data_IF_861753210314
#
_entry.id   IF_861753210314
#
_cell.length_a   1.000
_cell.length_b   1.000
_cell.length_c   1.000
_cell.angle_alpha   90.00
_cell.angle_beta   90.00
_cell.angle_gamma   90.00
#
_symmetry.space_group_name_H-M   'P 1'
#
loop_
_entity.id
_entity.type
_entity.pdbx_description
1 polymer ?
#
# COMPACT_ATOMS: atom_id res chain seq x y z
N UNK A 1 -2.25 -30.15 -37.32
CA UNK A 1 -1.74 -28.95 -36.50
C UNK A 1 -1.54 -29.37 -35.03
N UNK A 2 -0.25 -29.39 -34.71
CA UNK A 2 0.64 -30.32 -33.85
C UNK A 2 0.68 -29.23 -32.71
N UNK A 3 0.51 -29.50 -31.54
CA UNK A 3 0.49 -29.09 -30.31
C UNK A 3 1.81 -29.13 -29.48
N UNK A 4 2.92 -28.40 -29.65
CA UNK A 4 3.94 -28.88 -28.44
C UNK A 4 3.63 -28.40 -27.46
N UNK A 5 4.15 -29.39 -26.25
CA UNK A 5 4.27 -28.86 -24.65
C UNK A 5 5.40 -28.16 -24.00
N UNK A 6 4.73 -26.67 -23.78
CA UNK A 6 5.66 -26.04 -23.62
C UNK A 6 5.68 -26.55 -21.97
N UNK A 7 6.68 -26.57 -21.65
CA UNK A 7 7.41 -26.89 -19.80
C UNK A 7 7.86 -25.52 -19.38
N UNK A 8 6.86 -25.22 -18.48
CA UNK A 8 7.73 -24.39 -17.49
C UNK A 8 9.00 -24.87 -16.34
N UNK A 9 9.63 -24.65 -16.46
CA UNK A 9 10.68 -24.87 -15.23
C UNK A 9 10.75 -23.63 -14.37
N UNK A 10 10.65 -24.11 -12.73
CA UNK A 10 10.54 -22.94 -11.82
C UNK A 10 12.00 -23.16 -11.67
N UNK A 11 12.92 -22.13 -11.77
CA UNK A 11 14.01 -21.61 -10.87
C UNK A 11 14.17 -21.60 -9.05
N UNK A 12 14.66 -22.84 -8.71
CA UNK A 12 14.79 -23.24 -7.37
C UNK A 12 15.95 -22.13 -6.65
N UNK A 13 16.05 -21.52 -5.13
CA UNK A 13 16.32 -20.43 -4.86
C UNK A 13 18.06 -21.40 -4.30
N UNK A 14 19.01 -21.10 -4.32
CA UNK A 14 20.37 -21.72 -3.52
C UNK A 14 20.57 -20.46 -2.29
N UNK A 15 20.76 -21.69 -1.21
CA UNK A 15 20.73 -21.37 0.72
C UNK A 15 22.30 -20.76 0.45
N UNK A 16 22.60 -19.76 1.01
CA UNK A 16 23.79 -19.29 2.03
C UNK A 16 24.41 -19.31 3.60
N UNK A 17 23.95 -20.26 4.22
CA UNK A 17 24.49 -19.87 5.53
C UNK A 17 26.10 -19.04 5.81
N UNK A 18 26.25 -18.47 7.02
CA UNK A 18 27.51 -18.26 7.89
C UNK A 18 26.94 -16.87 8.42
N UNK A 19 27.19 -16.83 10.00
CA UNK A 19 27.84 -16.00 10.99
C UNK A 19 29.27 -16.34 10.89
N UNK A 20 29.98 -15.48 11.88
CA UNK A 20 29.94 -13.86 12.93
C UNK A 20 31.15 -13.56 12.73
N UNK A 21 30.87 -12.22 13.33
CA UNK A 21 32.04 -11.45 14.16
C UNK A 21 33.08 -11.07 13.31
N UNK A 22 33.27 -9.11 13.42
CA UNK A 22 34.25 -8.72 13.92
C UNK A 22 34.08 -7.22 14.75
N UNK A 23 34.51 -7.12 15.61
CA UNK A 23 34.58 -5.27 15.92
C UNK A 23 35.15 -4.33 15.79
N UNK A 24 35.10 -3.53 15.38
CA UNK A 24 35.67 -2.14 15.37
C UNK A 24 34.63 -0.92 15.47
N UNK A 25 35.39 -0.48 17.04
CA UNK A 25 35.29 0.92 17.05
C UNK A 25 35.55 2.11 16.41
N UNK A 26 34.53 2.27 15.90
CA UNK A 26 35.07 3.99 15.24
C UNK A 26 34.02 5.12 15.59
N UNK A 27 34.28 6.10 16.54
CA UNK A 27 33.32 7.08 16.47
C UNK A 27 34.07 8.48 15.05
N UNK A 28 32.35 9.18 15.04
CA UNK A 28 33.29 10.28 14.06
C UNK A 28 31.54 10.76 13.97
N UNK A 29 31.62 11.41 13.94
CA UNK A 29 30.26 12.77 13.97
C UNK A 29 29.69 12.55 12.58
N UNK A 30 28.40 12.64 12.10
CA UNK A 30 27.79 13.08 11.16
C UNK A 30 28.02 13.96 10.26
N UNK A 31 28.12 13.31 9.16
CA UNK A 31 28.24 14.39 8.21
C UNK A 31 26.82 14.23 7.52
N UNK A 32 25.95 15.30 7.60
CA UNK A 32 24.98 15.80 7.18
C UNK A 32 24.52 15.85 5.52
N UNK A 33 24.44 14.10 5.00
CA UNK A 33 23.46 14.16 3.85
C UNK A 33 22.49 14.69 3.71
N UNK A 34 22.42 15.57 3.00
CA UNK A 34 20.41 16.05 3.01
C UNK A 34 20.16 15.66 1.03
N UNK A 35 20.52 13.98 1.52
CA UNK A 35 19.50 13.36 0.40
C UNK A 35 18.26 13.79 0.16
N UNK A 36 17.45 14.70 -0.42
CA UNK A 36 15.93 14.51 -0.84
C UNK A 36 15.38 13.39 0.08
N UNK A 37 14.57 13.79 1.17
CA UNK A 37 14.08 12.96 1.88
C UNK A 37 12.64 12.87 1.11
N UNK A 38 12.56 11.60 -0.05
CA UNK A 38 11.05 11.48 -0.72
C UNK A 38 10.17 11.65 0.42
N UNK A 39 9.05 12.11 0.13
CA UNK A 39 7.89 12.20 1.23
C UNK A 39 7.63 10.83 1.07
N UNK A 40 7.48 10.09 2.53
CA UNK A 40 7.18 8.66 2.61
C UNK A 40 5.67 7.86 2.36
N UNK A 41 4.78 8.96 1.94
CA UNK A 41 3.59 8.76 1.44
C UNK A 41 3.95 8.83 0.10
N UNK A 42 4.54 8.91 -0.76
CA UNK A 42 4.45 8.98 -2.29
C UNK A 42 5.10 7.42 -2.59
N UNK A 43 6.15 6.88 -1.38
CA UNK A 43 6.78 6.20 -1.87
C UNK A 43 5.99 4.86 -1.24
N UNK A 44 5.47 4.55 -0.30
CA UNK A 44 4.30 3.36 -0.07
C UNK A 44 2.81 3.53 -0.87
N UNK A 45 2.73 4.76 -1.33
CA UNK A 45 1.23 4.84 -2.56
C UNK A 45 2.21 4.16 -3.70
N UNK A 46 3.16 4.22 -3.85
CA UNK A 46 3.73 3.44 -5.38
C UNK A 46 4.02 1.63 -5.27
N UNK A 47 4.01 1.85 -4.06
CA UNK A 47 4.12 0.27 -3.72
C UNK A 47 3.03 -0.30 -3.92
N UNK A 48 1.67 -0.21 -3.01
CA UNK A 48 0.65 -0.12 -3.40
C UNK A 48 0.06 -0.06 -4.36
N UNK A 49 0.72 0.44 -5.46
CA UNK A 49 0.29 0.41 -7.11
C UNK A 49 0.85 -0.74 -8.13
N UNK A 50 2.21 -1.01 -7.25
CA UNK A 50 2.90 -2.58 -7.79
C UNK A 50 1.95 -3.18 -7.61
N UNK A 51 0.67 -3.41 -6.10
CA UNK A 51 0.21 -4.64 -6.06
C UNK A 51 -0.96 -4.81 -6.21
N UNK A 52 -1.52 -3.39 -6.69
CA UNK A 52 -2.69 -3.32 -7.34
C UNK A 52 -2.49 -3.92 -8.95
N UNK A 53 -1.29 -3.87 -9.99
CA UNK A 53 -0.99 -4.23 -10.95
C UNK A 53 -0.87 -5.56 -10.48
N UNK A 54 0.09 -6.58 -9.60
CA UNK A 54 -0.63 -7.45 -9.07
C UNK A 54 -1.77 -8.35 -9.34
N UNK A 55 -2.67 -7.44 -8.59
CA UNK A 55 -4.13 -8.07 -8.65
C UNK A 55 -4.71 -7.82 -9.80
N UNK A 56 -4.50 -6.97 -10.54
CA UNK A 56 -5.25 -7.09 -11.98
C UNK A 56 -4.70 -7.75 -12.87
N UNK A 57 -3.13 -8.55 -12.72
CA UNK A 57 -2.66 -9.68 -13.30
C UNK A 57 -3.51 -10.78 -12.75
N UNK A 58 -3.59 -10.95 -11.46
CA UNK A 58 -4.22 -12.12 -10.95
C UNK A 58 -5.52 -12.49 -11.27
N UNK A 59 -6.39 -11.20 -10.87
CA UNK A 59 -7.76 -11.58 -11.38
C UNK A 59 -7.82 -12.05 -13.10
N UNK A 60 -7.48 -11.32 -13.94
CA UNK A 60 -7.66 -11.57 -15.71
C UNK A 60 -7.12 -13.09 -15.63
N UNK A 61 -6.12 -13.89 -14.85
CA UNK A 61 -5.14 -14.88 -14.96
C UNK A 61 -6.51 -16.21 -14.59
N UNK A 62 -7.56 -15.75 -13.46
CA UNK A 62 -8.46 -16.06 -12.94
C UNK A 62 -9.76 -16.29 -13.91
N UNK A 63 -9.68 -15.29 -14.48
CA UNK A 63 -10.94 -15.40 -15.60
C UNK A 63 -10.45 -16.35 -16.74
N UNK A 64 -9.57 -16.04 -17.21
CA UNK A 64 -8.78 -16.70 -18.13
C UNK A 64 -9.17 -18.36 -17.62
N UNK A 65 -8.85 -18.27 -16.74
CA UNK A 65 -8.97 -20.04 -16.53
C UNK A 65 -10.01 -20.74 -15.91
N UNK A 66 -10.95 -19.75 -15.35
CA UNK A 66 -12.82 -19.70 -15.26
C UNK A 66 -13.33 -20.18 -16.77
N UNK A 67 -13.04 -19.29 -17.86
CA UNK A 67 -13.65 -19.48 -19.00
C UNK A 67 -13.13 -20.89 -19.88
N UNK A 68 -11.78 -20.94 -19.64
CA UNK A 68 -11.11 -22.79 -19.78
C UNK A 68 -12.01 -23.68 -19.20
N UNK A 69 -12.57 -23.49 -17.65
CA UNK A 69 -12.85 -24.45 -17.07
C UNK A 69 -14.33 -24.51 -17.69
N UNK A 70 -14.94 -23.69 -17.69
CA UNK A 70 -16.20 -23.54 -18.25
C UNK A 70 -16.67 -24.14 -19.42
N UNK A 71 -15.99 -23.70 -21.07
CA UNK A 71 -15.71 -24.73 -22.36
C UNK A 71 -15.16 -25.81 -21.93
N UNK A 72 -14.48 -26.34 -20.76
CA UNK A 72 -13.82 -27.50 -20.69
C UNK A 72 -15.76 -28.74 -20.00
N UNK A 73 -16.36 -27.85 -18.93
CA UNK A 73 -17.57 -28.57 -18.52
C UNK A 73 -18.51 -28.57 -19.87
N UNK A 74 -18.84 -27.72 -20.59
CA UNK A 74 -20.13 -27.69 -21.32
C UNK A 74 -19.62 -28.47 -22.10
N UNK A 75 -17.78 -28.92 -23.51
CA UNK A 75 -17.78 -29.72 -23.85
C UNK A 75 -18.36 -31.81 -23.20
N UNK A 76 -17.92 -31.15 -21.78
CA UNK A 76 -18.26 -32.81 -20.83
C UNK A 76 -19.27 -33.07 -20.87
N UNK A 77 -20.44 -32.43 -20.62
CA UNK A 77 -22.06 -32.11 -20.74
C UNK A 77 -22.33 -32.26 -22.26
N UNK A 78 -21.75 -31.84 -23.38
CA UNK A 78 -22.17 -32.15 -24.31
C UNK A 78 -21.90 -33.83 -25.12
N UNK A 79 -20.86 -34.41 -24.05
CA UNK A 79 -20.14 -35.73 -24.67
C UNK A 79 -21.11 -36.62 -23.67
N UNK A 80 -21.69 -36.44 -22.28
CA UNK A 80 -22.26 -36.73 -21.45
C UNK A 80 -23.85 -37.40 -22.43
N UNK A 81 -24.38 -35.76 -22.99
CA UNK A 81 -25.75 -36.16 -23.91
C UNK A 81 -25.66 -37.25 -24.96
N UNK A 82 -24.83 -36.49 -25.87
CA UNK A 82 -24.50 -37.79 -26.56
C UNK A 82 -24.34 -39.24 -26.21
N UNK A 83 -23.68 -39.70 -25.25
CA UNK A 83 -23.41 -41.25 -24.23
C UNK A 83 -25.01 -41.14 -23.66
N UNK A 84 -25.71 -40.92 -23.28
CA UNK A 84 -26.95 -41.13 -23.08
C UNK A 84 -28.08 -41.49 -23.97
N UNK A 85 -27.83 -40.47 -25.10
CA UNK A 85 -28.65 -40.72 -26.27
C UNK A 85 -28.12 -42.15 -27.20
N UNK A 86 -26.70 -42.42 -27.20
CA UNK A 86 -26.53 -43.27 -27.53
C UNK A 86 -26.58 -44.58 -26.98
N UNK A 87 -26.78 -44.53 -25.36
CA UNK A 87 -27.47 -45.72 -24.80
C UNK A 87 -28.64 -45.85 -25.04
N UNK A 88 -29.21 -44.89 -25.38
CA UNK A 88 -30.74 -45.18 -25.39
C UNK A 88 -31.26 -46.05 -26.60
N UNK A 89 -30.28 -45.49 -27.90
CA UNK A 89 -30.47 -45.90 -29.02
C UNK A 89 -30.01 -47.69 -29.07
N UNK A 90 -29.22 -48.21 -28.08
CA UNK A 90 -28.43 -49.42 -27.57
C UNK A 90 -29.47 -50.08 -26.79
N UNK A 91 -30.13 -49.56 -26.40
CA UNK A 91 -31.03 -50.40 -25.35
C UNK A 91 -32.55 -50.60 -26.11
N UNK A 92 -33.25 -49.42 -27.07
CA UNK A 92 -33.87 -49.72 -28.07
C UNK A 92 -33.56 -50.95 -29.26
N UNK A 93 -32.77 -50.69 -29.80
CA UNK A 93 -31.96 -51.73 -30.73
C UNK A 93 -31.40 -52.89 -30.52
N UNK A 94 -31.45 -53.25 -28.77
CA UNK A 94 -31.81 -54.71 -28.20
C UNK A 94 -32.89 -54.85 -28.06
N UNK A 95 -34.13 -54.14 -27.97
CA UNK A 95 -34.99 -54.72 -27.29
C UNK A 95 -36.06 -54.94 -28.74
N UNK A 96 -35.35 -54.10 -29.86
CA UNK A 96 -35.99 -54.49 -31.22
C UNK A 96 -35.78 -56.23 -31.42
N UNK A 97 -34.33 -56.33 -30.97
CA UNK A 97 -33.70 -57.81 -31.93
C UNK A 97 -34.23 -58.93 -30.67
N UNK A 98 -34.96 -58.49 -29.62
CA UNK A 98 -35.15 -59.78 -28.80
C UNK A 98 -36.65 -60.04 -29.50
N UNK A 99 -36.33 -61.93 -29.42
CA UNK A 99 -37.75 -62.42 -30.11
C UNK A 99 -39.07 -62.02 -29.38
N UNK A 100 -39.89 -61.57 -29.89
CA UNK A 100 -41.38 -61.34 -29.07
C UNK A 100 -42.09 -62.57 -29.25
N UNK A 101 -42.00 -63.31 -27.66
CA UNK A 101 -42.68 -64.40 -27.16
C UNK A 101 -43.92 -63.88 -27.17
N UNK A 102 -44.84 -64.54 -27.99
CA UNK A 102 -46.39 -64.26 -28.06
C UNK A 102 -46.65 -65.83 -26.56
N UNK A 103 -47.26 -65.18 -25.90
CA UNK A 103 -47.75 -65.87 -24.18
C UNK A 103 -48.55 -66.98 -24.82
N UNK A 104 -48.97 -67.63 -26.24
CA UNK A 104 -49.15 -68.55 -26.64
C UNK A 104 -48.58 -69.50 -27.84
N UNK A 105 -47.27 -70.11 -27.17
CA UNK A 105 -46.63 -70.91 -27.80
C UNK A 105 -47.16 -72.08 -28.54
N UNK A 106 -48.20 -71.84 -29.57
CA UNK A 106 -48.19 -72.99 -30.11
C UNK A 106 -47.18 -73.17 -31.45
N UNK A 107 -46.73 -74.54 -31.51
CA UNK A 107 -46.07 -74.64 -32.58
C UNK A 107 -46.81 -75.59 -33.81
N UNK A 108 -46.60 -75.59 -34.90
CA UNK A 108 -47.10 -76.66 -35.84
C UNK A 108 -45.95 -77.58 -36.44
N UNK A 109 -46.23 -78.58 -36.18
CA UNK A 109 -45.06 -79.51 -36.88
C UNK A 109 -45.46 -80.10 -38.11
N UNK A 110 -45.08 -79.87 -39.84
CA UNK A 110 -45.71 -80.52 -40.74
C UNK A 110 -44.66 -81.07 -41.92
N UNK A 111 -44.72 -82.32 -42.36
CA UNK A 111 -43.37 -82.63 -43.04
C UNK A 111 -41.69 -82.76 -42.36
N UNK A 112 -41.74 -82.76 -40.94
CA UNK A 112 -40.51 -82.42 -40.22
C UNK A 112 -40.06 -81.04 -40.22
N UNK A 113 -40.97 -80.31 -40.21
CA UNK A 113 -40.63 -78.19 -39.79
C UNK A 113 -41.89 -78.23 -38.78
N UNK A 114 -40.77 -77.46 -38.20
CA UNK A 114 -42.25 -77.01 -36.96
C UNK A 114 -42.14 -75.10 -37.29
N UNK A 115 -42.67 -75.02 -37.48
CA UNK A 115 -43.25 -73.76 -37.28
C UNK A 115 -44.27 -72.94 -35.83
N UNK A 116 -43.92 -72.02 -35.83
CA UNK A 116 -44.25 -70.91 -34.62
C UNK A 116 -45.05 -70.30 -34.57
N UNK A 117 -45.72 -69.88 -33.52
CA UNK A 117 -47.17 -68.52 -33.89
C UNK A 117 -46.33 -67.31 -34.22
N UNK A 118 -45.11 -66.84 -33.72
CA UNK A 118 -44.53 -65.80 -34.83
C UNK A 118 -44.01 -66.04 -36.11
N UNK A 119 -44.27 -66.93 -36.27
CA UNK A 119 -44.00 -67.13 -37.97
C UNK A 119 -45.41 -66.63 -38.57
N UNK A 120 -46.65 -67.31 -38.05
CA UNK A 120 -47.85 -66.98 -38.64
C UNK A 120 -48.01 -65.09 -37.79
N UNK A 121 -47.55 -65.02 -37.55
CA UNK A 121 -48.08 -63.08 -36.90
C UNK A 121 -47.04 -62.72 -37.39
N UNK A 122 -45.78 -62.63 -38.11
CA UNK A 122 -44.97 -62.45 -39.38
C UNK A 122 -45.54 -62.41 -40.42
N UNK A 123 -46.49 -63.50 -41.13
CA UNK A 123 -47.33 -63.97 -42.36
C UNK A 123 -48.31 -63.07 -41.89
N UNK A 124 -49.03 -62.36 -41.21
CA UNK A 124 -50.09 -61.65 -40.98
C UNK A 124 -50.15 -61.00 -41.14
N UNK A 125 -48.82 -59.48 -40.42
CA UNK A 125 -48.47 -58.77 -41.15
C UNK A 125 -48.03 -58.35 -42.24
N UNK A 126 -48.04 -59.22 -43.00
CA UNK A 126 -47.18 -59.15 -44.26
C UNK A 126 -48.62 -58.93 -44.98
N UNK A 127 -49.84 -59.63 -44.75
CA UNK A 127 -51.32 -59.72 -44.98
C UNK A 127 -51.59 -58.65 -45.09
N UNK A 128 -51.77 -58.11 -43.30
CA UNK A 128 -52.42 -56.98 -43.39
C UNK A 128 -51.21 -55.41 -44.11
N UNK A 129 -50.46 -55.60 -44.16
CA UNK A 129 -49.90 -54.04 -45.03
C UNK A 129 -50.39 -54.58 -46.72
N UNK A 130 -50.50 -55.34 -47.43
CA UNK A 130 -51.06 -56.09 -48.51
C UNK A 130 -52.32 -55.02 -48.42
N UNK A 131 -53.28 -55.28 -47.44
CA UNK A 131 -54.11 -54.69 -47.50
C UNK A 131 -54.62 -53.49 -47.04
N UNK A 132 -53.87 -53.03 -46.56
CA UNK A 132 -53.35 -51.61 -46.66
C UNK A 132 -53.53 -50.86 -48.02
N UNK A 133 -52.18 -51.60 -48.40
CA UNK A 133 -51.67 -50.53 -49.79
C UNK A 133 -52.57 -51.19 -50.80
N UNK A 134 -53.87 -52.12 -51.18
CA UNK A 134 -54.78 -52.19 -51.45
C UNK A 134 -55.66 -50.89 -51.37
N UNK A 135 -55.90 -50.69 -50.22
CA UNK A 135 -57.16 -49.82 -49.75
C UNK A 135 -56.68 -48.35 -50.07
N UNK A 136 -55.47 -48.26 -49.75
CA UNK A 136 -54.58 -46.93 -50.39
C UNK A 136 -54.76 -46.81 -51.48
N UNK A 137 -54.85 -47.39 -52.47
CA UNK A 137 -55.24 -47.27 -54.10
C UNK A 137 -53.96 -47.36 -54.89
N UNK A 138 -52.75 -48.52 -54.08
CA UNK A 138 -51.58 -48.47 -54.77
C UNK A 138 -51.18 -49.90 -55.13
N UNK A 139 -52.13 -50.57 -55.74
CA UNK A 139 -52.24 -51.59 -56.54
C UNK A 139 -53.94 -51.74 -56.82
N UNK A 140 -54.23 -52.40 -58.04
CA UNK A 140 -55.58 -52.82 -58.18
C UNK A 140 -55.48 -54.09 -57.61
N UNK A 141 -57.09 -54.38 -57.66
CA UNK A 141 -57.98 -55.85 -57.23
C UNK A 141 -57.16 -57.27 -57.82
N UNK A 142 -56.57 -56.78 -58.86
CA UNK A 142 -56.00 -58.11 -59.23
C UNK A 142 -54.80 -58.88 -59.11
N UNK A 143 -53.95 -57.29 -59.08
CA UNK A 143 -53.00 -57.95 -58.01
C UNK A 143 -52.87 -57.59 -56.62
N UNK A 144 -53.82 -57.36 -56.30
CA UNK A 144 -53.93 -57.62 -54.76
C UNK A 144 -54.30 -59.59 -54.40
N UNK A 145 -55.38 -59.88 -55.61
CA UNK A 145 -55.58 -61.26 -55.53
C UNK A 145 -54.42 -61.92 -55.79
N UNK A 146 -53.78 -61.64 -56.40
CA UNK A 146 -52.47 -62.74 -56.76
C UNK A 146 -51.58 -62.43 -55.67
N UNK A 147 -50.87 -61.48 -55.06
CA UNK A 147 -50.33 -61.28 -54.42
C UNK A 147 -50.81 -61.71 -52.48
N UNK A 148 -51.76 -61.64 -52.16
CA UNK A 148 -52.77 -62.19 -51.12
C UNK A 148 -52.37 -64.16 -51.60
N UNK A 149 -52.66 -64.53 -52.98
CA UNK A 149 -52.54 -66.48 -53.11
C UNK A 149 -51.28 -66.29 -52.88
N UNK A 150 -50.47 -65.59 -53.19
CA UNK A 150 -49.01 -66.35 -52.38
C UNK A 150 -48.78 -65.88 -51.36
N UNK A 151 -49.30 -65.15 -50.71
CA UNK A 151 -48.83 -65.14 -49.30
C UNK A 151 -49.99 -66.42 -48.35
N UNK A 152 -50.60 -66.98 -49.11
CA UNK A 152 -51.42 -68.35 -48.62
C UNK A 152 -50.48 -69.58 -48.75
N UNK A 153 -51.03 -70.31 -47.82
CA UNK A 153 -50.32 -71.78 -48.07
C UNK A 153 -48.86 -72.04 -47.03
N UNK A 154 -48.33 -73.02 -47.22
CA UNK A 154 -47.53 -73.62 -46.48
C UNK A 154 -46.06 -72.61 -47.06
N UNK A 155 -46.21 -72.87 -48.28
CA UNK A 155 -44.57 -72.36 -48.89
C UNK A 155 -44.40 -70.52 -48.46
N UNK A 156 -45.47 -70.09 -48.00
CA UNK A 156 -45.84 -68.72 -47.63
C UNK A 156 -45.15 -68.61 -46.02
N UNK A 157 -45.63 -69.71 -45.20
CA UNK A 157 -44.88 -69.50 -44.07
C UNK A 157 -43.64 -70.17 -44.30
N UNK A 158 -42.51 -70.98 -44.93
CA UNK A 158 -41.28 -71.47 -45.14
C UNK A 158 -40.90 -70.04 -45.01
N UNK A 159 -41.41 -68.91 -46.25
CA UNK A 159 -40.54 -67.72 -46.82
C UNK A 159 -40.60 -66.68 -45.43
N UNK A 160 -41.73 -66.54 -44.80
CA UNK A 160 -42.02 -65.75 -43.44
C UNK A 160 -40.99 -66.25 -42.18
N UNK A 161 -40.65 -67.46 -42.26
CA UNK A 161 -39.80 -68.17 -41.01
C UNK A 161 -38.03 -67.83 -41.59
N UNK A 162 -37.77 -67.63 -42.89
CA UNK A 162 -36.98 -67.57 -42.79
C UNK A 162 -36.21 -66.00 -43.54
N UNK A 163 -37.26 -65.27 -43.97
CA UNK A 163 -37.07 -64.02 -43.85
C UNK A 163 -37.41 -63.21 -42.28
N UNK A 164 -37.95 -63.56 -41.12
CA UNK A 164 -38.08 -63.62 -39.81
C UNK A 164 -36.73 -63.67 -39.10
N UNK A 165 -36.42 -64.78 -39.44
CA UNK A 165 -35.15 -64.91 -39.01
C UNK A 165 -33.74 -64.46 -39.28
N UNK A 166 -33.63 -63.93 -40.60
CA UNK A 166 -32.82 -63.23 -41.09
C UNK A 166 -33.07 -61.45 -40.84
N UNK A 167 -34.53 -61.09 -40.49
CA UNK A 167 -34.61 -59.78 -39.80
C UNK A 167 -34.22 -60.02 -38.22
N UNK A 168 -34.49 -60.84 -37.39
CA UNK A 168 -33.86 -60.89 -36.20
C UNK A 168 -31.99 -61.15 -35.94
N UNK A 169 -31.25 -61.87 -36.80
CA UNK A 169 -30.20 -61.86 -37.10
C UNK A 169 -29.75 -60.21 -37.15
N UNK A 170 -30.71 -59.82 -38.72
CA UNK A 170 -30.07 -58.06 -38.80
C UNK A 170 -30.10 -57.27 -37.62
N UNK A 171 -31.16 -57.47 -37.11
CA UNK A 171 -31.65 -56.60 -35.85
C UNK A 171 -30.37 -57.07 -34.64
N UNK A 172 -30.16 -57.87 -34.35
CA UNK A 172 -28.98 -58.64 -33.44
C UNK A 172 -27.26 -57.77 -33.44
N UNK A 173 -27.35 -57.87 -34.81
CA UNK A 173 -26.61 -56.82 -35.35
C UNK A 173 -26.60 -55.79 -35.55
N UNK A 174 -27.25 -54.97 -35.55
CA UNK A 174 -27.43 -53.68 -35.13
C UNK A 174 -27.80 -52.85 -33.81
N UNK A 175 -28.03 -53.96 -32.77
CA UNK A 175 -27.96 -53.66 -31.45
C UNK A 175 -26.30 -54.26 -30.98
N UNK A 176 -25.60 -54.85 -31.95
CA UNK A 176 -24.29 -54.66 -31.12
C UNK A 176 -23.47 -53.60 -31.83
N UNK A 177 -23.70 -53.50 -32.87
CA UNK A 177 -23.24 -52.38 -33.27
C UNK A 177 -23.59 -50.83 -32.04
N UNK A 178 -24.73 -50.90 -32.24
CA UNK A 178 -25.06 -49.75 -31.40
C UNK A 178 -24.72 -49.89 -29.75
N UNK A 179 -24.30 -50.82 -29.27
CA UNK A 179 -23.81 -50.76 -28.20
C UNK A 179 -22.40 -50.71 -28.18
N UNK A 180 -21.64 -51.31 -29.13
CA UNK A 180 -20.32 -50.60 -29.49
C UNK A 180 -20.15 -49.01 -29.53
N UNK A 181 -21.24 -48.30 -29.91
CA UNK A 181 -21.19 -46.98 -30.01
C UNK A 181 -21.59 -46.36 -28.87
N UNK A 182 -22.15 -46.70 -28.35
CA UNK A 182 -22.80 -46.31 -26.34
C UNK A 182 -21.26 -46.63 -25.84
N UNK A 183 -20.58 -47.40 -25.98
CA UNK A 183 -19.32 -47.89 -25.27
C UNK A 183 -18.32 -47.03 -25.76
N UNK A 184 -18.20 -46.17 -26.96
CA UNK A 184 -17.39 -45.44 -27.08
C UNK A 184 -17.69 -43.98 -27.42
N UNK A 185 -19.00 -43.49 -27.16
CA UNK A 185 -19.31 -42.59 -26.27
C UNK A 185 -19.23 -42.49 -25.21
N UNK A 186 -19.47 -43.48 -24.28
CA UNK A 186 -19.57 -43.75 -22.94
C UNK A 186 -17.72 -42.84 -22.21
N UNK A 187 -16.97 -43.83 -23.10
CA UNK A 187 -15.68 -43.26 -22.92
C UNK A 187 -15.48 -41.92 -23.44
N UNK A 188 -15.91 -41.51 -24.69
CA UNK A 188 -15.49 -40.38 -24.70
C UNK A 188 -16.08 -39.04 -23.69
N UNK A 189 -17.33 -39.95 -23.03
CA UNK A 189 -17.84 -38.63 -22.13
C UNK A 189 -16.92 -38.77 -20.49
N UNK A 190 -16.44 -39.51 -20.37
CA UNK A 190 -15.50 -40.22 -19.10
C UNK A 190 -14.32 -39.41 -19.42
N UNK A 191 -13.74 -39.58 -20.49
CA UNK A 191 -12.41 -38.92 -21.06
C UNK A 191 -12.16 -37.36 -20.78
N UNK A 192 -13.50 -36.74 -21.06
CA UNK A 192 -14.27 -35.34 -21.16
C UNK A 192 -13.98 -34.61 -20.04
N UNK A 193 -14.61 -35.71 -19.33
CA UNK A 193 -15.16 -35.12 -17.67
C UNK A 193 -13.39 -35.03 -17.19
N UNK A 194 -12.72 -36.60 -17.18
CA UNK A 194 -11.45 -36.40 -16.37
C UNK A 194 -10.86 -35.22 -16.99
N UNK A 195 -10.21 -34.38 -18.13
CA UNK A 195 -10.41 -33.37 -18.87
C UNK A 195 -10.45 -32.27 -18.40
N UNK A 196 -11.46 -31.70 -17.63
CA UNK A 196 -12.77 -30.50 -17.48
C UNK A 196 -11.59 -30.58 -15.41
N UNK A 197 -12.23 -31.70 -14.51
CA UNK A 197 -11.30 -31.78 -13.76
C UNK A 197 -10.27 -30.72 -13.17
N UNK A 198 -9.16 -30.79 -13.76
CA UNK A 198 -7.90 -30.36 -13.77
C UNK A 198 -8.74 -28.59 -14.38
N UNK A 199 -9.44 -28.31 -14.87
CA UNK A 199 -9.61 -27.08 -15.45
C UNK A 199 -10.11 -26.29 -14.71
N UNK A 200 -11.34 -26.93 -13.59
CA UNK A 200 -11.85 -26.95 -12.63
C UNK A 200 -10.99 -26.25 -11.57
N UNK A 201 -10.08 -27.26 -10.98
CA UNK A 201 -9.39 -27.30 -10.24
C UNK A 201 -8.08 -25.88 -9.97
N UNK A 202 -7.90 -25.33 -11.52
CA UNK A 202 -7.14 -24.58 -11.71
C UNK A 202 -7.87 -22.89 -11.88
N UNK A 203 -9.30 -23.25 -12.07
CA UNK A 203 -9.70 -22.09 -11.90
C UNK A 203 -10.40 -21.47 -10.82
N UNK A 204 -10.57 -22.45 -9.56
CA UNK A 204 -10.32 -22.32 -8.24
C UNK A 204 -9.06 -22.10 -7.77
N UNK A 205 -7.93 -22.31 -8.05
CA UNK A 205 -6.84 -22.20 -7.43
C UNK A 205 -6.36 -20.97 -7.84
N UNK A 206 -6.56 -19.94 -8.86
CA UNK A 206 -6.16 -19.25 -9.74
C UNK A 206 -7.63 -17.77 -9.19
N UNK A 207 -8.87 -18.18 -8.69
CA UNK A 207 -9.72 -17.20 -8.02
C UNK A 207 -8.56 -17.16 -6.58
N UNK A 208 -8.67 -17.99 -6.19
CA UNK A 208 -8.58 -17.98 -4.45
C UNK A 208 -7.10 -16.75 -4.54
N UNK A 209 -5.87 -16.99 -5.56
CA UNK A 209 -4.74 -16.30 -5.28
C UNK A 209 -4.72 -14.59 -6.00
N UNK A 210 -6.34 -14.62 -7.38
CA UNK A 210 -6.34 -13.53 -7.05
C UNK A 210 -6.94 -12.46 -6.12
N UNK A 211 -8.26 -13.41 -5.21
CA UNK A 211 -8.73 -12.70 -3.83
C UNK A 211 -7.86 -12.40 -2.65
N UNK A 212 -6.73 -13.68 -3.05
CA UNK A 212 -5.19 -12.44 -2.19
C UNK A 212 -4.71 -11.59 -2.25
N UNK A 213 -4.30 -11.62 -3.53
CA UNK A 213 -3.56 -9.83 -4.31
C UNK A 213 -4.45 -9.40 -3.90
N UNK A 214 -5.61 -9.11 -4.69
CA UNK A 214 -6.86 -7.65 -3.89
C UNK A 214 -6.78 -7.62 -2.33
N UNK A 215 -6.83 -8.45 -1.57
CA UNK A 215 -6.97 -8.44 -0.27
C UNK A 215 -5.46 -7.55 0.17
N UNK A 216 -4.05 -7.85 -0.49
CA UNK A 216 -3.00 -7.29 -0.21
C UNK A 216 -2.40 -5.83 -0.49
N UNK A 217 -3.28 -6.13 -1.53
CA UNK A 217 -3.46 -4.49 -2.10
C UNK A 217 -4.27 -3.67 -1.14
N UNK A 218 -5.33 -3.76 -0.74
CA UNK A 218 -6.32 -3.58 0.36
C UNK A 218 -5.39 -3.15 1.55
N UNK A 219 -5.09 -3.97 2.08
CA UNK A 219 -4.33 -4.21 3.42
C UNK A 219 -3.21 -2.88 2.94
N UNK A 220 -2.29 -3.09 1.95
CA UNK A 220 -1.57 -2.12 1.58
C UNK A 220 -1.90 -0.51 1.93
N UNK A 221 -3.12 -0.54 1.36
CA UNK A 221 -3.83 1.47 1.32
C UNK A 221 -4.10 1.79 2.52
N UNK A 222 -4.78 0.96 3.33
CA UNK A 222 -5.14 0.87 4.86
C UNK A 222 -3.44 1.26 5.78
N UNK A 223 -2.91 0.60 5.61
CA UNK A 223 -1.43 1.08 5.96
C UNK A 223 -1.06 2.15 5.66
N UNK A 224 -0.89 2.51 4.12
CA UNK A 224 -0.59 3.12 3.82
C UNK A 224 -1.24 4.67 4.35
N UNK A 225 -2.68 4.80 4.51
CA UNK A 225 -3.14 5.77 4.91
C UNK A 225 -2.93 6.37 6.46
N UNK A 226 -2.57 4.98 7.19
CA UNK A 226 -1.93 5.01 8.74
C UNK A 226 -0.82 5.64 8.72
N UNK A 227 0.02 5.28 8.17
CA UNK A 227 1.73 5.46 8.34
C UNK A 227 1.70 7.22 7.64
N UNK A 228 0.96 7.60 6.93
CA UNK A 228 0.83 9.20 5.89
C UNK A 228 0.10 10.24 7.25
N UNK A 229 -1.13 9.44 8.04
CA UNK A 229 -1.61 10.31 9.12
C UNK A 229 -0.87 10.60 10.46
N UNK A 230 0.52 9.42 10.60
CA UNK A 230 1.03 9.37 11.47
C UNK A 230 2.24 10.80 10.99
N UNK A 231 2.73 10.47 10.15
CA UNK A 231 3.70 11.48 9.12
C UNK A 231 3.33 12.65 8.93
N UNK A 232 2.22 12.93 8.68
CA UNK A 232 1.80 14.32 8.86
C UNK A 232 1.12 14.71 10.29
N UNK A 233 0.96 14.19 11.50
CA UNK A 233 0.92 14.44 13.03
C UNK A 233 2.84 14.91 12.93
N UNK A 234 3.56 14.12 12.80
CA UNK A 234 4.90 14.44 13.50
C UNK A 234 5.21 15.99 12.70
N UNK A 235 4.98 16.02 10.96
CA UNK A 235 5.58 17.34 10.86
C UNK A 235 5.15 18.67 11.11
N UNK A 236 3.59 18.28 11.89
CA UNK A 236 3.06 19.23 12.28
C UNK A 236 3.22 19.61 13.83
N UNK A 237 3.74 18.41 14.51
CA UNK A 237 4.73 18.55 15.71
C UNK A 237 5.67 19.54 15.94
N UNK A 238 6.67 19.69 14.98
CA UNK A 238 8.12 19.88 14.38
C UNK A 238 7.99 21.14 14.10
N UNK A 239 6.82 21.50 13.08
CA UNK A 239 6.17 23.20 13.04
C UNK A 239 5.89 23.72 14.21
N UNK A 240 5.13 22.89 15.21
CA UNK A 240 5.15 23.95 16.34
C UNK A 240 6.03 23.95 17.05
N UNK A 241 7.26 22.99 17.42
CA UNK A 241 8.23 23.12 18.08
C UNK A 241 9.27 24.32 17.49
N UNK A 242 9.68 24.32 15.92
CA UNK A 242 10.24 25.43 15.67
C UNK A 242 9.47 26.90 15.97
N UNK A 243 7.77 27.13 15.78
CA UNK A 243 7.04 27.72 15.56
C UNK A 243 7.23 28.56 17.61
N UNK A 244 7.33 28.00 18.13
CA UNK A 244 7.55 28.16 19.04
C UNK A 244 9.00 28.55 19.89
N UNK A 245 9.54 27.89 19.13
CA UNK A 245 11.66 28.17 19.08
C UNK A 245 11.97 29.30 18.82
N UNK A 246 11.19 29.79 17.50
CA UNK A 246 11.08 31.03 17.21
C UNK A 246 10.61 32.01 17.72
N UNK A 247 9.34 32.11 18.39
CA UNK A 247 8.65 32.85 19.45
C UNK A 247 9.28 32.88 20.65
N UNK A 248 10.03 32.05 21.68
CA UNK A 248 10.80 32.22 22.54
C UNK A 248 12.33 33.13 21.91
N UNK A 249 12.72 33.08 21.33
CA UNK A 249 14.30 33.50 20.17
C UNK A 249 13.58 35.02 19.90
N UNK A 250 12.23 35.67 19.50
CA UNK A 250 11.66 36.83 19.44
C UNK A 250 11.84 37.26 20.30
N UNK A 251 11.10 36.99 21.54
CA UNK A 251 10.66 37.61 22.94
C UNK A 251 12.40 37.75 23.57
N UNK A 252 13.20 36.68 23.68
CA UNK A 252 14.60 36.85 24.42
C UNK A 252 15.02 38.18 23.49
N UNK A 253 14.85 38.36 22.40
CA UNK A 253 15.43 39.76 21.78
C UNK A 253 14.81 40.77 21.75
N UNK A 254 13.55 41.04 22.38
CA UNK A 254 12.64 41.95 22.35
C UNK A 254 13.14 42.40 23.46
N UNK A 255 13.25 41.27 24.73
CA UNK A 255 13.91 41.66 25.99
C UNK A 255 15.03 42.27 26.36
N UNK A 256 16.24 42.02 25.45
CA UNK A 256 17.83 42.19 25.21
C UNK A 256 17.18 43.92 24.96
N UNK A 257 16.57 43.88 23.59
CA UNK A 257 17.08 45.30 23.45
C UNK A 257 15.94 46.38 24.44
N UNK A 258 14.89 45.85 24.94
CA UNK A 258 14.41 46.70 25.98
C UNK A 258 15.46 47.03 27.05
N UNK A 259 16.38 45.87 27.45
CA UNK A 259 17.44 46.02 28.29
C UNK A 259 18.45 46.65 27.92
N UNK A 260 18.80 46.93 26.50
CA UNK A 260 19.90 47.88 26.19
C UNK A 260 19.68 49.52 25.77
N UNK A 261 18.42 49.41 25.64
CA UNK A 261 17.56 51.21 25.45
C UNK A 261 17.50 51.56 27.22
N UNK A 262 17.55 50.73 28.10
CA UNK A 262 17.63 50.75 29.35
C UNK A 262 18.79 50.90 29.91
N UNK A 263 19.62 50.61 29.70
CA UNK A 263 21.22 50.46 29.85
C UNK A 263 21.67 51.94 29.47
N UNK A 264 21.87 51.81 27.97
CA UNK A 264 21.93 53.38 27.07
C UNK A 264 21.30 54.69 28.10
N UNK A 265 19.65 54.68 28.40
CA UNK A 265 19.22 55.78 29.08
C UNK A 265 20.30 55.83 30.36
N UNK A 266 20.58 54.82 31.38
CA UNK A 266 21.43 55.36 32.50
C UNK A 266 22.29 55.46 32.50
N UNK A 267 23.74 54.75 31.66
CA UNK A 267 24.86 55.41 30.77
C UNK A 267 24.53 56.94 30.46
N UNK A 268 23.42 57.32 29.85
CA UNK A 268 23.10 58.94 29.61
C UNK A 268 23.30 59.56 30.92
N UNK A 269 22.44 59.09 31.83
CA UNK A 269 22.17 59.98 33.19
C UNK A 269 23.26 59.76 34.15
N UNK A 270 24.56 58.50 33.93
CA UNK A 270 25.42 58.74 34.74
C UNK A 270 26.26 59.65 34.16
N UNK A 271 26.71 59.96 32.62
CA UNK A 271 27.07 61.20 32.01
C UNK A 271 27.13 62.75 32.45
N UNK A 272 25.57 62.43 32.57
CA UNK A 272 24.78 63.96 33.00
C UNK A 272 24.84 64.30 33.60
N UNK A 273 25.42 63.94 35.18
CA UNK A 273 24.71 64.30 36.63
C UNK A 273 27.31 64.17 36.61
N UNK A 274 27.83 63.76 35.67
CA UNK A 274 29.30 63.83 36.14
C UNK A 274 29.34 63.02 37.39
N UNK A 275 28.82 61.69 37.27
CA UNK A 275 29.18 60.72 38.28
C UNK A 275 30.25 60.09 37.98
N UNK A 276 31.12 60.21 36.76
CA UNK A 276 31.97 59.86 36.25
C UNK A 276 33.00 61.16 35.87
N UNK A 277 34.14 61.43 36.47
CA UNK A 277 34.98 62.31 35.66
C UNK A 277 35.62 62.05 34.13
N UNK A 278 34.73 63.16 33.12
CA UNK A 278 34.85 62.35 31.93
C UNK A 278 36.40 62.99 31.47
N UNK A 279 36.84 63.71 31.84
CA UNK A 279 38.19 64.50 31.84
C UNK A 279 39.52 63.10 31.43
N UNK A 280 39.36 62.07 32.05
CA UNK A 280 40.24 61.43 32.13
C UNK A 280 40.33 60.02 30.99
N UNK A 281 38.74 60.81 29.78
CA UNK A 281 38.09 59.83 28.89
C UNK A 281 38.72 60.20 27.37
N UNK A 282 39.41 61.35 27.75
CA UNK A 282 39.78 62.37 26.60
C UNK A 282 40.21 61.96 25.31
N UNK A 283 40.67 60.68 25.75
CA UNK A 283 42.09 59.54 24.79
C UNK A 283 41.12 59.06 23.63
N UNK A 284 39.56 58.21 24.34
CA UNK A 284 38.77 57.71 23.28
C UNK A 284 37.32 57.96 23.42
N UNK A 285 36.98 59.28 22.18
CA UNK A 285 35.66 59.66 22.41
C UNK A 285 34.40 58.89 22.45
N UNK A 286 34.60 57.45 21.84
CA UNK A 286 33.57 56.36 21.75
C UNK A 286 33.37 55.37 22.61
N UNK A 287 33.98 55.64 23.74
CA UNK A 287 34.37 54.51 24.50
C UNK A 287 33.18 54.06 25.11
N UNK A 288 31.89 55.56 25.58
CA UNK A 288 30.37 55.63 26.25
C UNK A 288 29.81 54.77 25.14
N UNK A 289 29.93 55.07 23.96
CA UNK A 289 28.91 53.90 22.70
C UNK A 289 28.77 52.66 22.54
N UNK A 290 30.09 51.81 23.66
CA UNK A 290 29.90 50.80 23.75
C UNK A 290 29.75 49.84 24.59
N UNK A 291 29.70 50.82 25.61
CA UNK A 291 29.28 50.33 27.63
C UNK A 291 27.77 49.53 27.00
N UNK A 292 26.60 50.46 26.33
CA UNK A 292 25.71 49.31 26.40
C UNK A 292 26.01 47.74 25.96
N UNK A 293 26.77 47.37 25.08
CA UNK A 293 27.43 46.01 24.42
C UNK A 293 28.27 45.57 25.19
N UNK A 294 29.17 45.69 25.85
CA UNK A 294 29.88 45.64 26.98
C UNK A 294 28.94 44.46 28.49
N UNK A 295 28.00 45.38 28.67
CA UNK A 295 26.86 44.80 29.45
C UNK A 295 25.81 43.95 29.10
N UNK A 296 25.99 43.39 27.48
CA UNK A 296 24.78 42.13 27.37
C UNK A 296 25.87 40.98 26.51
N UNK A 297 27.16 41.42 26.21
CA UNK A 297 28.29 40.15 25.98
C UNK A 297 29.63 40.31 26.51
N UNK A 298 30.11 38.90 27.14
CA UNK A 298 31.35 39.39 27.48
C UNK A 298 32.46 39.14 26.26
N UNK A 299 33.18 40.57 26.01
CA UNK A 299 33.66 41.24 25.58
C UNK A 299 34.35 40.13 24.49
N UNK A 300 35.14 39.16 24.51
CA UNK A 300 35.17 37.83 23.45
C UNK A 300 34.31 37.50 22.54
N UNK A 301 33.14 37.60 23.08
CA UNK A 301 32.12 37.22 21.87
C UNK A 301 31.42 38.17 21.19
N UNK A 302 31.40 39.44 21.66
CA UNK A 302 31.15 40.63 20.64
C UNK A 302 31.87 41.18 19.77
N UNK A 303 33.59 40.83 20.07
CA UNK A 303 34.62 40.97 19.16
C UNK A 303 34.80 39.77 17.78
N UNK A 304 34.06 39.08 17.99
CA UNK A 304 34.81 37.41 17.19
C UNK A 304 33.11 37.72 16.67
N UNK A 305 32.20 38.28 16.85
CA UNK A 305 30.43 38.03 16.09
C UNK A 305 30.52 39.15 14.65
N UNK A 306 31.29 40.47 15.50
CA UNK A 306 31.12 41.37 14.22
C UNK A 306 32.46 41.35 13.32
N UNK A 307 33.55 40.88 13.78
CA UNK A 307 34.98 41.65 12.83
C UNK A 307 35.67 40.30 12.06
N UNK A 308 35.87 39.11 11.84
CA UNK A 308 36.19 37.76 11.38
C UNK A 308 37.56 38.42 11.00
N UNK A 309 38.03 39.53 12.00
CA UNK A 309 39.43 40.05 11.67
C UNK A 309 40.47 40.68 12.67
N UNK A 310 41.38 40.25 12.91
CA UNK A 310 42.21 40.61 14.19
C UNK A 310 41.94 41.95 14.59
N UNK A 311 41.48 42.46 15.86
CA UNK A 311 41.45 43.66 16.79
C UNK A 311 42.82 44.29 17.37
N UNK A 312 43.46 45.44 15.94
CA UNK A 312 44.55 46.37 17.03
C UNK A 312 44.56 46.43 18.80
N UNK A 313 45.65 46.02 18.86
CA UNK A 313 45.14 46.09 20.57
C UNK A 313 45.52 46.95 21.35
N UNK A 314 45.25 48.63 20.70
CA UNK A 314 45.03 49.86 21.51
C UNK A 314 43.48 49.41 21.93
N UNK A 315 42.69 49.11 21.25
CA UNK A 315 41.29 49.31 21.72
C UNK A 315 41.19 48.15 23.02
N UNK A 316 41.59 46.95 23.01
CA UNK A 316 42.04 46.47 24.01
C UNK A 316 42.63 46.82 25.27
N UNK A 317 43.90 48.07 25.31
CA UNK A 317 43.78 48.38 26.17
C UNK A 317 43.41 49.48 26.52
N UNK A 318 42.68 50.27 25.57
CA UNK A 318 41.68 51.18 26.14
C UNK A 318 40.82 50.71 26.70
N UNK A 319 40.07 49.56 26.36
CA UNK A 319 39.09 49.36 26.88
C UNK A 319 39.52 48.75 28.74
N UNK A 320 40.65 48.28 28.96
CA UNK A 320 41.49 48.07 29.88
C UNK A 320 41.54 48.72 30.86
N UNK A 321 41.45 50.34 30.53
CA UNK A 321 41.72 51.34 30.96
C UNK A 321 40.24 51.65 31.72
N UNK A 322 39.69 51.57 30.56
CA UNK A 322 38.30 52.22 31.26
C UNK A 322 37.66 51.42 32.62
N UNK A 323 38.18 49.94 32.20
CA UNK A 323 38.10 49.16 33.76
C UNK A 323 38.75 49.25 35.35
N UNK A 324 40.15 50.27 35.26
CA UNK A 324 40.94 50.66 35.82
C UNK A 324 40.23 52.16 36.43
N UNK A 325 39.34 52.73 35.51
CA UNK A 325 39.19 53.94 35.91
C UNK A 325 37.60 54.06 36.87
N UNK A 326 36.82 53.00 36.05
CA UNK A 326 35.39 52.78 37.06
C UNK A 326 35.96 52.01 38.51
N UNK A 327 37.19 51.28 39.18
CA UNK A 327 37.54 50.97 40.00
C UNK A 327 38.00 52.03 40.61
N UNK A 328 38.25 53.06 40.44
CA UNK A 328 39.15 54.16 40.83
C UNK A 328 37.97 55.34 41.75
N UNK A 329 36.51 55.15 41.68
CA UNK A 329 36.23 56.58 41.97
C UNK A 329 34.95 56.00 43.30
N UNK A 330 35.34 56.95 43.84
CA UNK A 330 35.06 56.78 45.56
C UNK A 330 33.17 56.80 44.96
N UNK A 331 32.56 55.82 45.92
CA UNK A 331 31.39 54.93 45.45
C UNK A 331 30.01 56.06 45.63
N UNK A 332 29.65 56.76 44.15
CA UNK A 332 28.09 56.95 44.37
C UNK A 332 27.09 56.48 45.02
N UNK A 333 27.07 54.95 45.29
CA UNK A 333 26.15 54.41 45.81
C UNK A 333 26.21 53.93 47.22
N UNK A 334 27.46 54.70 47.89
CA UNK A 334 27.32 54.58 49.66
C UNK A 334 25.84 55.48 49.81
N UNK A 335 25.38 55.24 51.02
CA UNK A 335 23.73 55.88 51.66
C UNK A 335 23.88 57.49 51.29
N UNK A 336 24.78 58.38 51.78
CA UNK A 336 25.30 59.46 51.49
C UNK A 336 25.18 60.32 50.17
N UNK A 337 25.68 59.48 49.65
CA UNK A 337 25.69 59.82 47.86
C UNK A 337 24.90 59.85 47.14
N UNK A 338 23.92 58.74 47.83
CA UNK A 338 22.46 58.21 47.10
C UNK A 338 21.72 59.48 47.01
N UNK A 339 21.62 59.80 48.46
CA UNK A 339 20.52 60.94 49.27
C UNK A 339 21.06 62.31 48.72
N UNK A 340 22.45 63.03 48.00
CA UNK A 340 22.71 64.15 47.53
C UNK A 340 22.61 64.00 45.74
N UNK A 341 22.59 62.85 45.10
CA UNK A 341 22.57 62.63 43.64
C UNK A 341 21.02 62.49 43.71
N UNK A 342 20.09 62.00 44.58
CA UNK A 342 18.61 62.24 43.57
C UNK A 342 18.27 63.62 44.28
N UNK A 343 18.84 64.16 45.23
CA UNK A 343 18.35 65.52 45.31
C UNK A 343 18.65 66.25 44.31
N UNK A 344 19.57 66.39 43.73
CA UNK A 344 20.37 67.05 42.23
C UNK A 344 19.20 66.34 41.36
N UNK A 345 18.82 65.46 40.77
CA UNK A 345 18.11 64.86 39.48
C UNK A 345 16.75 65.29 40.20
N UNK A 346 16.00 65.09 40.80
CA UNK A 346 14.55 65.46 41.72
C UNK A 346 14.67 67.36 41.53
N UNK A 347 16.03 67.98 41.47
CA UNK A 347 15.60 69.39 41.47
C UNK A 347 15.99 69.84 40.65
N UNK A 348 16.74 69.39 39.55
CA UNK A 348 17.47 69.74 37.87
C UNK A 348 17.09 68.93 36.90
N UNK A 349 16.51 67.80 36.82
CA UNK A 349 16.03 67.04 35.85
C UNK A 349 14.71 66.73 35.56
N UNK A 350 14.19 67.23 34.26
CA UNK A 350 12.76 66.73 33.89
C UNK A 350 13.15 65.27 33.31
N UNK A 351 11.98 64.44 33.74
CA UNK A 351 11.81 63.01 33.17
C UNK A 351 10.95 63.15 31.87
N UNK A 352 12.16 62.36 30.92
CA UNK A 352 11.61 62.08 29.18
C UNK A 352 9.99 61.97 29.11
N UNK A 353 9.08 60.88 29.84
CA UNK A 353 7.98 60.21 30.01
C UNK A 353 6.82 61.27 30.50
N UNK A 354 7.09 61.63 31.47
CA UNK A 354 6.39 62.75 32.23
C UNK A 354 6.21 64.05 31.96
N UNK A 355 7.20 64.56 31.10
CA UNK A 355 7.64 65.84 31.04
C UNK A 355 7.44 67.02 32.25
N UNK A 356 7.56 66.25 33.59
CA UNK A 356 7.65 66.82 34.52
C UNK A 356 8.92 66.77 35.51
N UNK A 357 9.22 67.51 36.41
CA UNK A 357 10.56 67.29 37.04
C UNK A 357 10.57 65.64 37.88
N UNK A 358 11.26 65.30 38.06
CA UNK A 358 11.42 63.73 38.65
C UNK A 358 10.87 64.09 39.84
N UNK A 359 9.93 63.47 40.67
CA UNK A 359 9.60 63.07 41.93
C UNK A 359 11.16 62.62 43.02
N UNK A 360 10.52 62.91 44.20
CA UNK A 360 12.45 62.18 44.30
C UNK A 360 12.05 60.53 44.94
N UNK A 361 11.35 60.41 44.74
CA UNK A 361 10.74 58.96 44.84
C UNK A 361 11.36 57.89 43.67
N UNK A 362 11.00 58.88 42.42
CA UNK A 362 11.19 57.75 40.94
C UNK A 362 12.26 58.27 40.93
N UNK A 363 13.47 59.82 41.84
CA UNK A 363 14.89 59.88 41.49
C UNK A 363 15.77 58.88 42.38
N UNK A 364 15.21 58.40 43.69
CA UNK A 364 15.92 57.48 44.34
C UNK A 364 15.75 55.86 43.27
N UNK A 365 14.80 55.59 42.85
CA UNK A 365 14.49 55.08 41.96
C UNK A 365 15.84 54.45 40.63
N UNK A 366 15.93 55.89 40.53
CA UNK A 366 16.63 55.56 38.85
C UNK A 366 18.02 55.69 39.41
N UNK A 367 18.73 56.51 40.99
CA UNK A 367 19.96 56.47 41.35
C UNK A 367 20.11 54.70 41.62
N UNK A 368 19.27 54.18 42.32
CA UNK A 368 19.71 52.79 42.61
C UNK A 368 19.88 52.14 41.16
N UNK A 369 18.72 52.22 40.61
CA UNK A 369 19.16 51.59 39.04
C UNK A 369 20.46 51.76 38.36
N UNK A 370 20.78 53.03 38.47
CA UNK A 370 22.39 53.57 37.95
C UNK A 370 23.50 52.66 38.75
N UNK A 371 23.44 52.86 39.94
CA UNK A 371 24.17 52.38 40.87
C UNK A 371 24.19 50.33 40.77
N UNK A 372 23.21 49.48 40.81
CA UNK A 372 23.10 48.12 40.45
C UNK A 372 23.95 47.98 38.76
N UNK A 373 23.05 48.88 37.73
CA UNK A 373 23.95 48.76 36.77
C UNK A 373 25.33 49.03 37.08
N UNK A 374 26.40 49.69 37.36
CA UNK A 374 27.43 49.81 37.87
C UNK A 374 28.27 48.91 39.00
N UNK A 375 27.71 48.31 39.34
CA UNK A 375 27.88 46.77 40.35
C UNK A 375 27.54 45.96 39.32
N UNK A 376 26.90 45.99 37.94
CA UNK A 376 26.65 44.41 37.27
C UNK A 376 27.94 44.76 36.47
N UNK A 377 28.54 45.96 35.83
CA UNK A 377 29.70 46.36 34.93
C UNK A 377 30.87 46.07 35.66
N UNK A 378 30.91 46.14 37.63
CA UNK A 378 32.38 45.80 38.32
C UNK A 378 31.82 44.28 38.40
N UNK A 379 31.26 43.54 38.30
CA UNK A 379 31.32 42.26 38.70
C UNK A 379 31.75 40.93 37.44
N UNK A 380 31.23 42.07 36.05
CA UNK A 380 31.67 40.96 34.77
C UNK A 380 33.02 41.49 34.42
N UNK A 381 33.33 42.26 34.68
CA UNK A 381 34.70 43.03 34.70
C UNK A 381 35.78 42.25 35.62
N UNK A 382 35.35 41.46 37.08
CA UNK A 382 36.05 40.53 37.88
C UNK A 382 36.19 39.52 36.79
N UNK A 383 34.84 38.92 36.29
CA UNK A 383 34.86 37.39 35.48
C UNK A 383 35.82 37.82 34.77
N UNK A 384 35.86 38.82 33.60
CA UNK A 384 36.97 38.81 32.77
C UNK A 384 38.15 38.42 33.45
N UNK A 385 38.20 39.48 34.40
CA UNK A 385 39.86 39.20 34.66
C UNK A 385 40.56 38.22 35.19
N UNK A 386 39.25 37.18 35.89
CA UNK A 386 39.37 35.81 36.41
C UNK A 386 39.71 35.23 35.15
N UNK A 387 39.77 35.24 33.82
CA UNK A 387 38.58 34.41 32.81
C UNK A 387 40.52 34.41 31.94
N UNK A 388 41.09 36.03 32.47
CA UNK A 388 42.50 36.26 31.98
C UNK A 388 44.00 36.00 32.52
N UNK A 389 43.48 35.29 33.95
CA UNK A 389 44.41 34.84 35.01
C UNK A 389 44.46 33.42 34.68
N UNK A 390 43.32 32.75 34.29
CA UNK A 390 43.26 30.96 34.59
C UNK A 390 43.56 30.82 32.83
N UNK A 391 43.15 31.66 31.91
CA UNK A 391 44.08 31.19 30.30
C UNK A 391 45.30 31.75 30.44
N UNK A 392 46.30 31.78 31.62
CA UNK A 392 47.76 31.67 31.38
C UNK A 392 48.35 30.82 32.05
N UNK A 393 47.95 29.75 32.73
CA UNK A 393 48.19 28.46 33.05
C UNK A 393 48.03 27.31 32.18
#
# INVERSE_FOLDING_TARGET
REILPVILTVPGDPATNNSPSDRSKKTGQDQTNTTDKENPCDEIEKKCEDLLAAANLKEKAAAEAEAAAKMARENADAKNKLANEAREAADKAARAAEPKASASSGSITSDGETFTSADEDWLKGKREKLLADYQAGKMTAAQYQQRANALGGREALRQARKERLANIEKLKREAAEAKTKAGEAKAAADAANKAAAPLEAAAKSAGEAADTAKKAYEDCLKKAKDDCEAYKKEQEAAGRERTRAEGIAKQNEEERQKKRARNEYLITMIQRLDLIDSSNFAEVPSIWFWVPDIIEQPVGFFLEAQGKTPVPTDTLKAIGGLYAIFAKMKDPCAGLGIDKISLRISKTMIDPKTKTLYKREDAVTLVAEMCDLMRELKSKLAAIERARTDGKK
#
